data_IF_620164228523
#
_entry.id   IF_620164228523
#
_cell.length_a   1.000
_cell.length_b   1.000
_cell.length_c   1.000
_cell.angle_alpha   90.00
_cell.angle_beta   90.00
_cell.angle_gamma   90.00
#
_symmetry.space_group_name_H-M   'P 1'
#
loop_
_entity.id
_entity.type
_entity.pdbx_description
1 polymer ?
#
# COMPACT_ATOMS: atom_id res chain seq x y z
N UNK A 1 -12.43 42.55 5.73
CA UNK A 1 -13.69 41.66 5.01
C UNK A 1 -13.57 40.38 5.03
N UNK A 2 -12.56 39.41 4.88
CA UNK A 2 -12.24 37.89 4.86
C UNK A 2 -12.88 37.31 6.22
N UNK A 3 -13.13 37.94 7.41
CA UNK A 3 -13.35 37.03 8.67
C UNK A 3 -14.89 37.39 8.55
N UNK A 4 -15.58 38.54 8.15
CA UNK A 4 -17.04 38.41 7.94
C UNK A 4 -17.42 37.66 7.39
N UNK A 5 -17.10 37.27 5.92
CA UNK A 5 -17.52 35.81 5.30
C UNK A 5 -17.29 34.96 5.55
N UNK A 6 -16.19 34.54 6.46
CA UNK A 6 -16.25 33.40 7.19
C UNK A 6 -17.00 33.39 8.64
N UNK A 7 -17.72 34.14 9.17
CA UNK A 7 -18.90 34.48 10.19
C UNK A 7 -19.99 33.97 9.45
N UNK A 8 -20.42 34.77 8.57
CA UNK A 8 -21.20 34.57 7.50
C UNK A 8 -22.04 32.75 7.15
N UNK A 9 -20.82 32.48 7.06
CA UNK A 9 -20.21 30.78 6.65
C UNK A 9 -20.63 30.07 7.65
N UNK A 10 -20.07 30.40 8.64
CA UNK A 10 -20.11 29.55 10.34
C UNK A 10 -21.57 29.66 10.34
N UNK A 11 -22.74 30.78 10.59
CA UNK A 11 -23.87 31.24 10.60
C UNK A 11 -24.74 30.59 9.58
N UNK A 12 -24.62 30.43 8.63
CA UNK A 12 -24.97 29.29 7.61
C UNK A 12 -25.14 28.27 7.87
N UNK A 13 -23.84 27.80 7.70
CA UNK A 13 -23.69 25.75 8.42
C UNK A 13 -24.49 25.97 9.46
N UNK A 14 -24.53 26.40 10.78
CA UNK A 14 -25.09 26.56 11.85
C UNK A 14 -26.78 26.20 11.67
N UNK A 15 -27.44 27.34 11.19
CA UNK A 15 -28.69 27.80 11.00
C UNK A 15 -29.34 26.70 10.17
N UNK A 16 -28.78 26.27 8.93
CA UNK A 16 -29.84 25.57 8.00
C UNK A 16 -28.80 24.28 8.26
N UNK A 17 -28.48 24.06 9.06
CA UNK A 17 -27.77 22.29 9.15
C UNK A 17 -26.90 21.99 8.22
N UNK A 18 -26.58 23.01 7.15
CA UNK A 18 -25.59 23.05 5.98
C UNK A 18 -24.36 22.85 5.96
N UNK A 19 -23.91 21.48 5.19
CA UNK A 19 -22.21 21.75 4.92
C UNK A 19 -21.88 22.72 4.05
N UNK A 20 -20.41 23.64 4.46
CA UNK A 20 -20.66 24.78 3.43
C UNK A 20 -18.76 25.43 4.00
N UNK A 21 -18.18 25.11 2.56
CA UNK A 21 -16.84 25.61 2.95
C UNK A 21 -16.70 26.88 2.02
N UNK A 22 -15.75 27.37 2.23
CA UNK A 22 -15.28 28.89 1.48
C UNK A 22 -13.60 28.67 1.19
N UNK A 23 -13.28 28.88 -0.01
CA UNK A 23 -11.60 28.64 -0.12
C UNK A 23 -11.43 30.66 -0.22
N UNK A 24 -10.45 31.07 -0.08
CA UNK A 24 -10.33 32.07 -0.15
C UNK A 24 -8.43 32.52 -0.48
N UNK A 25 -8.41 33.10 -1.92
CA UNK A 25 -6.86 32.92 -2.57
C UNK A 25 -7.06 34.86 -2.20
N UNK A 26 -5.62 35.24 -1.48
CA UNK A 26 -5.47 36.52 -1.65
C UNK A 26 -4.74 36.54 -2.73
N UNK A 27 -4.36 37.84 -3.28
CA UNK A 27 -3.48 38.87 -4.25
C UNK A 27 -2.12 37.96 -4.41
N UNK A 28 -1.50 37.77 -2.97
CA UNK A 28 -0.38 37.39 -2.89
C UNK A 28 0.13 35.85 -3.65
N UNK A 29 -1.52 34.79 -3.73
CA UNK A 29 -1.59 33.43 -4.14
C UNK A 29 -1.90 32.96 -2.72
N UNK A 30 -1.67 33.13 -1.83
CA UNK A 30 -2.27 32.64 -0.30
C UNK A 30 -3.16 31.70 -0.37
N UNK A 31 -3.33 30.64 -0.17
CA UNK A 31 -5.13 30.32 -0.06
C UNK A 31 -4.98 30.09 1.85
N UNK A 32 -6.24 30.58 2.17
CA UNK A 32 -6.76 30.05 3.19
C UNK A 32 -8.58 29.54 2.87
N UNK A 33 -8.63 28.47 3.82
CA UNK A 33 -10.25 27.92 3.92
C UNK A 33 -11.01 28.24 5.59
N UNK A 34 -12.45 28.12 5.50
CA UNK A 34 -13.05 27.88 5.89
C UNK A 34 -13.87 26.29 5.91
N UNK A 35 -14.13 25.35 6.52
CA UNK A 35 -15.04 24.24 6.42
C UNK A 35 -16.09 24.02 7.44
N UNK A 36 -17.17 23.71 7.70
CA UNK A 36 -18.21 23.38 8.49
C UNK A 36 -17.74 22.12 9.23
N UNK A 37 -17.99 22.28 10.67
CA UNK A 37 -17.22 21.26 11.48
C UNK A 37 -17.39 19.36 10.97
N UNK A 38 -18.60 19.48 10.49
CA UNK A 38 -19.48 18.57 9.65
C UNK A 38 -18.60 17.70 9.11
N UNK A 39 -17.73 18.32 7.96
CA UNK A 39 -16.84 18.09 7.19
C UNK A 39 -15.82 18.61 6.68
N UNK A 40 -15.11 18.63 5.40
CA UNK A 40 -13.44 18.78 5.34
C UNK A 40 -13.52 19.59 3.70
N UNK A 41 -12.75 20.41 3.39
CA UNK A 41 -12.89 20.60 1.90
C UNK A 41 -12.41 19.72 0.85
N UNK A 42 -11.93 18.76 1.23
CA UNK A 42 -11.91 17.39 0.42
C UNK A 42 -13.46 16.59 -0.31
N UNK A 43 -13.40 16.64 0.96
CA UNK A 43 -15.05 15.83 1.17
C UNK A 43 -16.20 16.90 0.33
N UNK A 44 -16.09 18.25 0.53
CA UNK A 44 -16.91 19.41 0.05
C UNK A 44 -16.83 18.94 -1.61
N UNK A 45 -15.30 19.11 -2.06
CA UNK A 45 -14.42 19.41 -3.42
C UNK A 45 -15.28 18.00 -4.14
N UNK A 46 -15.47 16.86 -3.29
CA UNK A 46 -15.39 15.94 -4.18
C UNK A 46 -16.70 15.52 -4.28
N UNK A 47 -17.55 16.08 -3.61
CA UNK A 47 -19.35 15.72 -3.41
C UNK A 47 -19.74 17.03 -4.78
N UNK A 48 -18.96 18.09 -5.02
CA UNK A 48 -19.42 19.17 -5.99
C UNK A 48 -19.28 18.56 -6.98
N UNK A 49 -18.30 17.89 -7.39
CA UNK A 49 -17.89 17.54 -8.68
C UNK A 49 -18.25 16.20 -8.85
N UNK A 50 -18.99 15.30 -7.81
CA UNK A 50 -19.92 14.44 -8.02
C UNK A 50 -21.50 15.25 -8.91
N UNK A 51 -22.05 16.10 -7.89
CA UNK A 51 -22.92 16.64 -8.54
C UNK A 51 -23.26 17.74 -9.46
N UNK A 52 -21.94 18.37 -9.61
CA UNK A 52 -21.73 19.28 -10.75
C UNK A 52 -21.51 18.75 -12.13
N UNK A 53 -20.75 17.74 -12.12
CA UNK A 53 -20.46 17.06 -13.27
C UNK A 53 -18.84 17.78 -14.02
N UNK A 54 -18.46 18.84 -12.78
CA UNK A 54 -17.26 19.62 -13.24
C UNK A 54 -16.25 18.67 -12.31
N UNK A 55 -15.09 18.59 -13.75
CA UNK A 55 -14.25 17.72 -13.43
C UNK A 55 -12.62 19.18 -12.90
N UNK A 56 -13.17 18.61 -11.07
CA UNK A 56 -11.94 19.78 -10.16
C UNK A 56 -10.70 19.61 -10.25
N UNK A 57 -10.45 18.38 -10.33
CA UNK A 57 -8.60 17.65 -10.90
C UNK A 57 -8.01 17.65 -12.25
N UNK A 58 -7.52 17.91 -12.93
CA UNK A 58 -6.91 17.12 -13.70
C UNK A 58 -7.40 16.21 -13.79
N UNK A 59 -7.11 15.80 -15.09
CA UNK A 59 -6.94 14.23 -16.04
C UNK A 59 -5.83 12.96 -15.15
N UNK A 60 -4.77 13.50 -14.83
CA UNK A 60 -3.50 13.08 -14.41
C UNK A 60 -3.58 12.59 -12.78
N UNK A 61 -4.69 13.18 -12.26
CA UNK A 61 -5.27 12.60 -10.92
C UNK A 61 -6.33 11.74 -10.73
N UNK A 62 -7.14 11.36 -12.16
CA UNK A 62 -7.90 10.55 -12.26
C UNK A 62 -7.23 9.02 -13.02
N UNK A 63 -5.91 9.28 -13.89
CA UNK A 63 -5.23 7.94 -13.83
C UNK A 63 -4.33 7.52 -12.61
N UNK A 64 -3.25 8.70 -11.93
CA UNK A 64 -3.38 8.33 -10.91
C UNK A 64 -4.47 7.54 -9.90
N UNK A 65 -5.47 7.64 -9.60
CA UNK A 65 -6.60 7.14 -8.56
C UNK A 65 -6.68 5.82 -8.77
N UNK A 66 -6.66 5.64 -10.43
CA UNK A 66 -7.29 4.14 -11.36
C UNK A 66 -5.70 3.53 -11.14
N UNK A 67 -4.72 3.81 -11.43
CA UNK A 67 -3.66 3.17 -10.76
C UNK A 67 -3.20 2.90 -9.58
N UNK A 68 -4.01 3.81 -8.29
CA UNK A 68 -3.62 3.33 -7.32
C UNK A 68 -4.41 1.98 -6.96
N UNK A 69 -5.61 1.77 -7.34
CA UNK A 69 -6.61 0.81 -7.66
C UNK A 69 -6.27 -0.32 -8.20
N UNK A 70 -5.48 -0.19 -9.12
CA UNK A 70 -4.63 -0.94 -10.09
C UNK A 70 -3.58 -1.81 -9.12
N UNK A 71 -2.59 -1.32 -8.41
CA UNK A 71 -1.77 -1.56 -7.69
C UNK A 71 -2.39 -2.18 -6.41
N UNK A 72 -3.99 -1.70 -5.61
CA UNK A 72 -3.93 -2.58 -4.42
C UNK A 72 -4.75 -3.93 -5.07
N UNK A 73 -5.35 -3.78 -6.01
CA UNK A 73 -5.68 -5.25 -6.32
C UNK A 73 -4.73 -6.19 -6.60
N UNK A 74 -3.34 -5.76 -7.51
CA UNK A 74 -2.62 -6.56 -7.64
C UNK A 74 -1.89 -7.30 -6.24
N UNK A 75 -1.55 -6.17 -5.44
CA UNK A 75 -1.45 -6.63 -3.32
C UNK A 75 -2.20 -7.45 -3.46
N UNK A 76 -3.65 -7.55 -3.32
CA UNK A 76 -4.27 -8.29 -2.71
C UNK A 76 -4.79 -9.71 -3.36
N UNK A 77 -4.25 -9.77 -4.79
CA UNK A 77 -4.37 -11.24 -5.82
C UNK A 77 -2.73 -12.11 -4.70
N UNK A 78 -1.74 -10.88 -5.05
CA UNK A 78 -0.51 -11.66 -4.27
C UNK A 78 -0.63 -12.17 -2.87
N UNK A 79 -1.25 -11.57 -2.23
CA UNK A 79 -1.43 -11.61 -0.66
C UNK A 79 -2.20 -13.21 -0.80
N UNK A 80 -3.61 -13.45 -1.41
CA UNK A 80 -4.46 -14.67 -1.88
C UNK A 80 -3.03 -15.82 -2.25
N UNK A 81 -2.38 -15.48 -2.83
CA UNK A 81 -0.80 -16.29 -3.73
C UNK A 81 -0.20 -16.91 -2.85
N UNK A 82 0.35 -16.31 -1.59
CA UNK A 82 1.10 -16.30 -0.25
C UNK A 82 0.39 -16.82 0.52
N UNK A 83 -0.84 -16.79 0.94
CA UNK A 83 -1.60 -17.44 1.57
C UNK A 83 -1.76 -19.02 1.52
N UNK A 84 -2.02 -19.31 -0.32
CA UNK A 84 -1.90 -20.74 -0.99
C UNK A 84 -0.68 -21.27 -0.86
N UNK A 85 0.46 -20.43 -1.06
CA UNK A 85 1.61 -21.43 -0.64
C UNK A 85 1.90 -21.50 0.84
N UNK A 86 1.29 -20.97 2.01
CA UNK A 86 1.62 -21.23 3.11
C UNK A 86 0.67 -22.39 3.29
N UNK A 87 0.19 -22.92 2.97
CA UNK A 87 -1.19 -23.64 3.05
C UNK A 87 -2.11 -23.65 4.03
N UNK A 88 -2.91 -21.89 3.81
CA UNK A 88 -3.83 -21.41 4.44
C UNK A 88 -4.69 -21.11 2.93
N UNK A 89 -6.22 -21.37 3.20
CA UNK A 89 -7.02 -21.18 2.06
C UNK A 89 -7.47 -22.30 1.16
N UNK A 90 -7.21 -23.14 1.61
CA UNK A 90 -7.35 -24.00 0.08
C UNK A 90 -8.11 -24.95 -0.24
N UNK A 91 -9.15 -24.51 1.12
CA UNK A 91 -10.33 -25.31 0.56
C UNK A 91 -11.21 -24.73 -0.68
N UNK A 92 -10.97 -23.56 -0.78
CA UNK A 92 -11.23 -23.05 -1.93
C UNK A 92 -11.22 -23.48 -2.94
N UNK A 93 -9.87 -23.87 -3.16
CA UNK A 93 -9.22 -24.23 -4.61
C UNK A 93 -9.40 -25.57 -5.01
N UNK A 94 -10.04 -26.04 -6.27
CA UNK A 94 -9.58 -27.02 -6.91
C UNK A 94 -8.70 -28.10 -7.10
N UNK A 95 -8.78 -29.29 -7.61
CA UNK A 95 -7.65 -30.05 -7.57
C UNK A 95 -6.08 -29.84 -8.61
N UNK A 96 -7.07 -29.19 -9.67
CA UNK A 96 -6.10 -28.39 -10.74
C UNK A 96 -5.39 -27.40 -10.39
N UNK A 97 -6.25 -26.52 -9.58
CA UNK A 97 -5.44 -25.13 -8.89
C UNK A 97 -4.10 -25.50 -7.69
N UNK A 98 -4.57 -26.45 -6.92
CA UNK A 98 -3.93 -27.10 -6.08
C UNK A 98 -2.24 -27.82 -7.16
N UNK A 99 -1.84 -28.60 -7.75
CA UNK A 99 -0.91 -29.13 -8.32
C UNK A 99 -0.17 -27.86 -8.90
N UNK A 100 0.26 -26.84 -9.26
CA UNK A 100 1.27 -25.67 -9.57
C UNK A 100 1.61 -25.26 -8.22
N UNK A 101 0.92 -25.34 -7.14
CA UNK A 101 1.42 -24.99 -5.61
C UNK A 101 2.55 -26.22 -4.96
N UNK A 102 1.74 -27.06 -5.49
CA UNK A 102 2.61 -28.11 -5.06
C UNK A 102 3.77 -28.50 -5.60
N UNK A 103 3.82 -28.13 -7.00
CA UNK A 103 5.32 -27.94 -7.59
C UNK A 103 6.33 -26.77 -7.09
N UNK A 104 5.65 -25.76 -7.30
CA UNK A 104 6.20 -24.85 -7.04
C UNK A 104 7.24 -25.10 -5.23
N UNK A 105 6.18 -25.50 -4.34
CA UNK A 105 6.35 -26.01 -2.79
C UNK A 105 7.97 -27.14 -2.64
N UNK A 106 7.64 -28.06 -3.59
CA UNK A 106 8.50 -28.79 -4.22
C UNK A 106 9.86 -28.90 -4.70
N UNK A 107 9.62 -27.26 -5.42
CA UNK A 107 10.98 -27.16 -6.21
C UNK A 107 11.40 -26.59 -5.16
N UNK A 108 11.22 -25.41 -4.73
CA UNK A 108 11.65 -24.80 -3.29
C UNK A 108 11.95 -25.23 -2.41
N UNK A 109 11.41 -26.44 -2.05
CA UNK A 109 12.16 -27.07 -1.04
C UNK A 109 13.63 -27.90 -1.18
N UNK A 110 13.36 -28.35 -2.58
CA UNK A 110 14.48 -28.82 -2.88
C UNK A 110 15.82 -27.63 -3.08
N UNK A 111 15.72 -26.57 -3.49
CA UNK A 111 16.71 -25.49 -3.80
C UNK A 111 16.97 -24.87 -2.19
N UNK A 112 16.05 -25.14 -1.41
CA UNK A 112 16.73 -24.72 0.06
C UNK A 112 17.55 -25.99 0.44
N UNK A 113 17.11 -26.88 0.20
CA UNK A 113 18.06 -28.50 1.32
C UNK A 113 19.59 -28.24 0.05
N UNK A 114 19.82 -27.95 -1.12
CA UNK A 114 20.78 -28.13 -1.63
C UNK A 114 21.15 -26.64 -1.13
N UNK A 115 20.63 -25.69 -0.79
CA UNK A 115 21.85 -24.47 -0.49
C UNK A 115 22.06 -25.31 0.62
N UNK A 116 21.65 -25.64 1.79
CA UNK A 116 22.05 -25.95 2.81
C UNK A 116 22.90 -26.79 3.01
N UNK A 117 22.78 -27.52 2.02
CA UNK A 117 23.80 -29.04 1.85
C UNK A 117 25.61 -28.32 1.52
N UNK A 118 25.26 -27.45 0.46
CA UNK A 118 26.15 -26.38 0.19
C UNK A 118 26.90 -25.66 1.14
N UNK A 119 26.50 -25.23 1.91
CA UNK A 119 26.79 -24.08 3.16
C UNK A 119 27.45 -25.09 4.50
N UNK A 120 26.62 -26.37 4.46
CA UNK A 120 27.42 -27.35 5.58
C UNK A 120 28.44 -28.00 4.85
N UNK A 121 29.00 -28.20 3.82
CA UNK A 121 30.40 -28.46 3.28
C UNK A 121 30.96 -27.49 3.42
N UNK A 122 30.75 -26.48 2.91
CA UNK A 122 31.76 -25.17 2.90
C UNK A 122 32.14 -25.36 4.68
N UNK A 123 31.70 -25.30 5.44
CA UNK A 123 32.04 -25.14 6.56
C UNK A 123 32.27 -26.34 7.61
N UNK A 124 32.32 -27.56 7.01
CA UNK A 124 33.36 -28.39 7.30
C UNK A 124 34.51 -28.80 6.60
N UNK A 125 34.81 -28.20 5.38
CA UNK A 125 35.81 -28.18 5.02
C UNK A 125 36.67 -26.87 5.43
N UNK A 126 35.92 -26.00 5.92
CA UNK A 126 36.79 -24.55 6.79
C UNK A 126 37.64 -25.26 8.16
N UNK A 127 36.21 -26.12 8.58
CA UNK A 127 36.59 -26.60 10.02
C UNK A 127 38.14 -27.48 9.87
N UNK A 128 38.17 -28.42 8.76
CA UNK A 128 39.23 -29.09 8.58
C UNK A 128 40.66 -28.42 8.17
N UNK A 129 40.54 -27.46 7.38
CA UNK A 129 41.91 -26.10 7.33
C UNK A 129 42.16 -25.73 8.16
N UNK A 130 41.14 -25.19 9.01
CA UNK A 130 41.78 -24.43 10.34
C UNK A 130 42.12 -25.62 11.47
N UNK A 131 41.58 -26.62 11.86
CA UNK A 131 42.58 -27.76 12.53
C UNK A 131 43.82 -28.11 12.12
N UNK A 132 44.15 -28.43 10.52
CA UNK A 132 45.27 -28.62 9.92
C UNK A 132 46.44 -27.02 10.45
N UNK A 133 45.76 -25.84 9.72
CA UNK A 133 46.71 -24.28 10.29
C UNK A 133 46.83 -24.54 11.86
N UNK A 134 45.97 -24.78 12.93
CA UNK A 134 46.23 -24.84 14.04
C UNK A 134 47.40 -25.87 13.99
N UNK A 135 47.79 -27.16 13.98
CA UNK A 135 48.51 -28.37 14.64
C UNK A 135 50.39 -27.57 14.19
N UNK A 136 49.95 -26.82 12.67
CA UNK A 136 51.04 -26.61 12.00
C UNK A 136 51.75 -25.09 13.93
N UNK A 137 50.67 -24.12 13.96
CA UNK A 137 51.14 -23.38 15.09
C UNK A 137 51.52 -24.02 16.19
N UNK A 138 51.05 -25.18 16.84
CA UNK A 138 51.58 -25.64 17.81
C UNK A 138 52.83 -26.46 18.29
N UNK A 139 53.57 -26.52 16.87
CA UNK A 139 55.21 -26.67 17.29
C UNK A 139 56.01 -25.48 17.04
#
# INVERSE_FOLDING_TARGET
RRNGIIKKAREISILCEAQVSVVIFSSSGKMSEYCSPSSSLPKILERYQQNSGQKLWEPKHETLSAEIDRVKKENDNMQIELRHLKGEDLNSLNPKELIPIEDALQIGLTCVREKQMEIWKMHKKNERLLEEENKQLTY
#
